data_IF_699177497331
#
_entry.id   IF_699177497331
#
_cell.length_a   1.000
_cell.length_b   1.000
_cell.length_c   1.000
_cell.angle_alpha   90.00
_cell.angle_beta   90.00
_cell.angle_gamma   90.00
#
_symmetry.space_group_name_H-M   'P 1'
#
loop_
_entity.id
_entity.type
_entity.pdbx_description
1 polymer ?
#
# COMPACT_ATOMS: atom_id res chain seq x y z
N UNK A 1 -22.39 -11.93 11.96
CA UNK A 1 -21.34 -11.25 12.61
C UNK A 1 -20.07 -11.32 11.59
N UNK A 2 -19.46 -10.25 11.58
CA UNK A 2 -18.29 -10.38 10.91
C UNK A 2 -17.45 -10.93 11.75
N UNK A 3 -16.06 -10.95 10.74
CA UNK A 3 -15.44 -12.23 11.20
C UNK A 3 -14.27 -11.12 12.47
N UNK A 4 -14.16 -9.93 12.77
CA UNK A 4 -13.35 -9.42 13.90
C UNK A 4 -14.17 -9.19 14.74
N UNK A 5 -15.75 -9.17 14.71
CA UNK A 5 -16.67 -9.78 15.54
C UNK A 5 -16.80 -10.70 16.44
N UNK A 6 -16.54 -11.60 15.54
CA UNK A 6 -16.57 -13.22 16.13
C UNK A 6 -15.23 -13.57 16.53
N UNK A 7 -14.01 -12.68 16.15
CA UNK A 7 -12.94 -12.74 17.00
C UNK A 7 -12.79 -12.29 18.40
N UNK A 8 -13.29 -10.85 18.24
CA UNK A 8 -13.72 -10.33 19.50
C UNK A 8 -14.26 -11.33 20.86
N UNK A 9 -15.48 -11.70 20.38
CA UNK A 9 -16.09 -12.90 21.48
C UNK A 9 -15.61 -13.95 21.69
N UNK A 10 -15.13 -14.62 20.81
CA UNK A 10 -13.97 -15.71 21.11
C UNK A 10 -12.45 -15.38 21.74
N UNK A 11 -12.39 -14.09 22.04
CA UNK A 11 -11.72 -13.87 22.86
C UNK A 11 -11.77 -13.43 24.31
N UNK A 12 -12.96 -12.53 24.00
CA UNK A 12 -13.60 -12.26 25.42
C UNK A 12 -14.60 -14.10 26.28
N UNK A 13 -14.72 -14.58 25.55
CA UNK A 13 -15.20 -16.08 26.16
C UNK A 13 -13.80 -16.83 26.96
N UNK A 14 -12.40 -16.56 26.03
CA UNK A 14 -11.79 -17.32 26.61
C UNK A 14 -10.81 -16.80 28.08
N UNK A 15 -11.36 -14.99 27.92
CA UNK A 15 -10.62 -13.94 29.17
C UNK A 15 -11.54 -14.54 30.16
N UNK A 16 -12.76 -15.04 30.13
CA UNK A 16 -13.68 -15.19 31.16
C UNK A 16 -13.23 -17.10 31.82
N UNK A 17 -13.60 -17.97 30.98
CA UNK A 17 -13.15 -19.08 30.93
C UNK A 17 -11.81 -19.26 32.26
N UNK A 18 -10.35 -18.37 31.58
CA UNK A 18 -9.78 -18.36 32.06
C UNK A 18 -9.34 -17.51 33.84
N UNK A 19 -10.16 -16.14 33.78
CA UNK A 19 -10.67 -15.58 34.78
C UNK A 19 -11.23 -16.06 36.07
N UNK A 20 -12.39 -17.30 35.91
CA UNK A 20 -12.66 -17.94 36.17
C UNK A 20 -11.84 -19.07 37.14
N UNK A 21 -10.99 -19.67 36.26
CA UNK A 21 -10.22 -20.52 36.59
C UNK A 21 -8.97 -19.91 37.61
N UNK A 22 -8.47 -18.71 37.10
CA UNK A 22 -7.55 -18.20 38.22
C UNK A 22 -8.01 -17.86 39.58
N UNK A 23 -9.77 -17.33 39.72
CA UNK A 23 -10.27 -17.44 40.73
C UNK A 23 -10.89 -18.45 41.39
N UNK A 24 -10.98 -20.16 40.88
CA UNK A 24 -11.12 -21.32 41.25
C UNK A 24 -9.88 -21.91 42.21
N UNK A 25 -8.82 -21.36 41.38
CA UNK A 25 -7.23 -21.48 41.93
C UNK A 25 -6.90 -21.04 43.21
N UNK A 26 -7.43 -19.75 43.18
CA UNK A 26 -7.42 -18.93 44.80
C UNK A 26 -8.17 -19.42 45.70
N UNK A 27 -9.29 -19.95 45.61
CA UNK A 27 -10.19 -20.74 46.42
C UNK A 27 -9.66 -22.08 46.75
N UNK A 28 -8.77 -22.70 46.05
CA UNK A 28 -8.05 -23.49 46.48
C UNK A 28 -6.40 -23.18 47.34
N UNK A 29 -6.64 -22.12 47.04
CA UNK A 29 -4.85 -21.86 48.42
C UNK A 29 -4.08 -21.72 47.25
N UNK A 30 -4.27 -22.44 45.92
CA UNK A 30 -2.90 -22.45 45.37
C UNK A 30 -2.93 -20.74 44.41
N UNK A 31 -1.09 -20.20 44.24
CA UNK A 31 -0.91 -19.31 43.66
C UNK A 31 -0.98 -18.99 42.42
N UNK A 32 -2.00 -18.47 41.69
CA UNK A 32 -2.49 -18.55 40.59
C UNK A 32 -1.24 -17.81 39.34
N UNK A 33 0.04 -17.06 40.45
CA UNK A 33 1.15 -16.97 39.82
C UNK A 33 1.98 -17.67 39.13
N UNK A 34 2.11 -18.50 39.85
CA UNK A 34 3.53 -19.83 39.63
C UNK A 34 2.16 -20.81 38.64
N UNK A 35 1.30 -20.44 38.73
CA UNK A 35 0.46 -21.56 37.88
C UNK A 35 0.55 -21.30 36.09
N UNK A 36 0.53 -21.85 35.32
CA UNK A 36 0.41 -21.80 33.75
C UNK A 36 -0.49 -20.60 32.94
N UNK A 37 -2.24 -20.53 34.31
CA UNK A 37 -2.98 -19.63 33.88
C UNK A 37 -2.64 -18.31 33.59
N UNK A 38 -1.13 -17.76 34.08
CA UNK A 38 -1.04 -16.62 34.22
C UNK A 38 -0.53 -16.43 32.49
N UNK A 39 0.27 -17.39 31.75
CA UNK A 39 0.67 -17.91 30.81
C UNK A 39 -0.39 -17.68 29.84
N UNK A 40 -1.45 -18.00 29.85
CA UNK A 40 -2.79 -17.88 29.27
C UNK A 40 -3.50 -17.11 28.97
N UNK A 41 -3.46 -15.98 30.19
CA UNK A 41 -3.62 -15.04 30.00
C UNK A 41 -3.04 -13.64 29.22
N UNK A 42 -1.54 -13.80 29.40
CA UNK A 42 -0.55 -13.11 28.63
C UNK A 42 -1.08 -13.23 27.52
N UNK A 43 -1.59 -14.39 27.08
CA UNK A 43 -1.57 -15.12 25.77
C UNK A 43 -2.49 -14.28 24.95
N UNK A 44 -3.62 -14.35 25.98
CA UNK A 44 -5.02 -13.96 25.40
C UNK A 44 -5.14 -12.17 24.97
N UNK A 45 -4.50 -11.56 26.39
CA UNK A 45 -3.29 -10.43 26.18
C UNK A 45 -3.24 -9.86 24.37
N UNK A 46 -2.08 -10.81 24.24
CA UNK A 46 -1.32 -10.78 23.30
C UNK A 46 -2.14 -10.67 21.69
N UNK A 47 -3.34 -11.53 22.10
CA UNK A 47 -4.06 -11.81 21.05
C UNK A 47 -5.29 -10.57 20.82
N UNK A 48 -5.50 -9.94 21.76
CA UNK A 48 -6.35 -8.48 22.07
C UNK A 48 -5.68 -7.37 21.59
N UNK A 49 -4.28 -7.60 21.85
CA UNK A 49 -3.31 -6.12 21.00
C UNK A 49 -3.57 -6.68 19.29
N UNK A 50 -3.61 -8.31 19.29
CA UNK A 50 -3.03 -7.92 17.50
C UNK A 50 -4.49 -7.32 16.85
N UNK A 51 -5.95 -7.89 17.50
CA UNK A 51 -7.59 -7.42 17.05
C UNK A 51 -6.98 -5.97 17.04
N UNK A 52 -6.79 -5.15 18.02
CA UNK A 52 -6.43 -3.65 18.30
C UNK A 52 -5.63 -3.05 17.21
N UNK A 53 -4.72 -3.79 17.00
CA UNK A 53 -3.55 -3.57 15.70
C UNK A 53 -4.54 -3.34 14.39
N UNK A 54 -5.00 -4.57 14.04
CA UNK A 54 -6.30 -4.93 13.32
C UNK A 54 -6.91 -3.89 13.09
N UNK A 55 -7.49 -3.81 13.75
CA UNK A 55 -8.54 -2.52 14.07
C UNK A 55 -8.34 -1.00 13.23
N UNK A 56 -6.85 -0.64 14.59
CA UNK A 56 -5.78 0.94 13.86
C UNK A 56 -5.38 0.90 12.22
N UNK A 57 -5.18 -0.70 12.05
CA UNK A 57 -4.84 -0.47 10.45
C UNK A 57 -5.39 -0.42 9.37
N UNK A 58 -7.00 -0.61 9.64
CA UNK A 58 -7.90 -0.11 9.21
C UNK A 58 -8.76 0.94 9.06
N UNK A 59 -8.11 1.51 9.73
CA UNK A 59 -8.10 3.54 10.00
C UNK A 59 -6.94 4.21 10.20
N UNK A 60 -5.51 3.81 9.86
CA UNK A 60 -4.64 4.20 8.83
C UNK A 60 -4.58 4.91 7.60
N UNK A 61 -4.18 6.15 7.44
CA UNK A 61 -4.34 6.88 6.16
C UNK A 61 -3.08 6.24 5.43
N UNK A 62 -4.50 6.05 3.81
CA UNK A 62 -3.47 5.42 2.71
C UNK A 62 -2.89 6.20 2.02
N UNK A 63 -1.66 5.85 1.34
CA UNK A 63 -0.79 6.68 0.65
C UNK A 63 -1.77 6.54 -0.85
N UNK A 64 -1.66 8.11 -1.21
CA UNK A 64 -1.82 8.01 -2.66
C UNK A 64 -0.74 7.61 -3.86
N UNK A 65 -1.03 6.74 -4.08
CA UNK A 65 -0.02 5.80 -5.29
C UNK A 65 0.11 6.48 -6.27
N UNK A 66 -0.84 7.19 -7.04
CA UNK A 66 -0.91 7.76 -7.98
C UNK A 66 -0.06 8.80 -8.11
N UNK A 67 -0.25 9.92 -6.70
CA UNK A 67 0.34 11.54 -6.34
C UNK A 67 2.18 10.89 -6.07
N UNK A 68 2.58 9.40 -5.50
CA UNK A 68 4.06 8.63 -5.62
C UNK A 68 4.41 9.11 -6.94
N UNK A 69 3.53 8.19 -7.92
CA UNK A 69 4.31 8.35 -9.18
C UNK A 69 4.78 9.44 -9.90
N UNK A 70 3.72 10.52 -9.61
CA UNK A 70 4.04 11.84 -10.45
C UNK A 70 5.40 12.69 -9.52
N UNK A 71 5.60 12.71 -8.43
CA UNK A 71 6.44 12.47 -7.87
C UNK A 71 8.04 12.43 -8.31
N UNK A 72 8.04 11.11 -8.30
CA UNK A 72 8.93 10.15 -8.82
C UNK A 72 9.24 10.55 -10.34
N UNK A 73 8.10 10.55 -11.55
CA UNK A 73 8.33 11.06 -12.68
C UNK A 73 8.94 12.39 -12.86
N UNK A 74 8.82 13.11 -12.23
CA UNK A 74 8.54 14.50 -12.33
C UNK A 74 10.05 14.63 -11.47
N UNK A 75 10.78 14.47 -10.39
CA UNK A 75 12.16 14.14 -10.05
C UNK A 75 13.21 13.70 -10.96
N UNK A 76 12.18 12.79 -11.69
CA UNK A 76 13.67 12.02 -12.95
C UNK A 76 13.84 12.61 -14.10
N UNK A 77 12.66 13.61 -14.26
CA UNK A 77 12.85 14.56 -15.74
C UNK A 77 13.42 15.94 -15.18
N UNK A 78 12.71 16.30 -14.06
CA UNK A 78 13.73 17.46 -13.77
C UNK A 78 15.79 17.43 -13.43
N UNK A 79 15.59 16.75 -13.16
CA UNK A 79 17.35 15.85 -12.93
C UNK A 79 17.91 15.96 -14.39
N UNK A 80 16.97 15.20 -15.48
CA UNK A 80 16.75 15.08 -16.53
C UNK A 80 16.87 16.43 -17.27
N UNK A 81 16.39 17.11 -17.17
CA UNK A 81 16.64 18.59 -17.67
C UNK A 81 17.85 19.44 -16.89
N UNK A 82 17.90 19.19 -15.73
CA UNK A 82 19.26 20.10 -15.68
C UNK A 82 20.57 19.37 -16.14
N UNK A 83 20.52 18.23 -16.33
CA UNK A 83 21.98 17.52 -16.76
C UNK A 83 21.62 18.20 -18.58
N UNK A 84 20.97 18.08 -18.93
CA UNK A 84 20.55 18.95 -20.47
C UNK A 84 21.06 20.62 -20.50
N UNK A 85 20.36 21.29 -19.30
CA UNK A 85 20.58 22.78 -19.28
C UNK A 85 22.12 23.14 -19.20
N UNK A 86 22.79 22.01 -18.17
CA UNK A 86 24.87 22.66 -17.60
C UNK A 86 25.13 21.75 -19.33
N UNK A 87 24.78 20.99 -20.25
CA UNK A 87 25.34 21.02 -21.25
C UNK A 87 24.96 21.67 -22.25
N UNK A 88 24.22 22.59 -22.38
CA UNK A 88 23.76 23.71 -23.27
C UNK A 88 24.26 24.91 -22.72
N UNK A 89 24.46 25.24 -21.87
CA UNK A 89 25.38 26.47 -21.14
C UNK A 89 26.71 26.25 -21.89
N UNK A 90 27.00 27.26 -23.00
CA UNK A 90 28.51 27.30 -23.67
C UNK A 90 29.44 28.02 -22.39
N UNK A 91 30.07 27.14 -21.82
CA UNK A 91 31.45 27.73 -20.92
C UNK A 91 32.19 28.32 -21.65
N UNK A 92 32.52 29.65 -22.02
CA UNK A 92 33.53 30.38 -23.29
C UNK A 92 34.94 29.99 -22.38
N UNK A 93 35.62 29.55 -22.75
CA UNK A 93 36.94 28.86 -22.73
C UNK A 93 37.71 28.51 -23.88
N UNK A 94 38.76 29.54 -24.34
CA UNK A 94 39.27 30.19 -25.67
C UNK A 94 40.48 28.65 -25.57
N UNK A 95 40.01 28.57 -26.93
CA UNK A 95 40.92 27.23 -28.11
C UNK A 95 42.43 26.77 -27.80
N UNK A 96 42.14 25.37 -28.09
CA UNK A 96 42.89 24.52 -28.75
C UNK A 96 42.29 23.76 -29.72
N UNK A 97 42.81 23.35 -30.82
CA UNK A 97 42.33 23.07 -31.88
C UNK A 97 41.73 21.38 -31.70
N UNK A 98 40.21 21.63 -32.42
CA UNK A 98 39.98 19.58 -33.30
C UNK A 98 40.80 19.76 -34.06
N UNK A 99 41.12 18.22 -34.17
CA UNK A 99 41.62 17.26 -35.03
C UNK A 99 39.86 16.21 -35.19
N UNK A 100 39.59 16.18 -36.33
CA UNK A 100 38.06 15.92 -36.88
C UNK A 100 38.91 14.41 -37.71
N UNK A 101 38.77 13.36 -36.87
CA UNK A 101 38.99 12.09 -37.60
C UNK A 101 37.11 11.43 -37.75
N UNK A 102 36.58 11.52 -39.19
CA UNK A 102 35.23 10.27 -39.13
C UNK A 102 35.36 9.02 -39.08
N UNK A 103 34.39 8.39 -38.59
CA UNK A 103 34.15 6.89 -38.77
C UNK A 103 32.46 6.82 -37.90
N UNK A 104 31.99 6.27 -39.06
CA UNK A 104 30.90 6.17 -39.13
C UNK A 104 30.15 4.97 -37.72
N UNK A 105 29.01 5.10 -37.21
CA UNK A 105 28.17 3.61 -37.15
C UNK A 105 26.70 3.85 -37.48
N UNK A 106 26.76 3.26 -38.68
CA UNK A 106 25.59 2.32 -39.34
C UNK A 106 24.22 2.38 -38.37
N UNK A 107 23.44 3.17 -39.40
CA UNK A 107 21.71 2.73 -39.33
C UNK A 107 21.31 1.13 -39.51
N UNK A 108 21.03 0.68 -38.32
CA UNK A 108 19.86 -0.63 -38.26
C UNK A 108 18.88 -0.73 -37.27
N UNK A 109 17.56 0.07 -38.12
CA UNK A 109 16.42 -0.30 -37.16
C UNK A 109 15.67 -1.46 -36.93
N UNK A 110 14.81 -1.23 -36.16
CA UNK A 110 13.56 -1.82 -36.75
C UNK A 110 12.47 -1.76 -35.42
N UNK A 111 10.76 -1.05 -36.05
CA UNK A 111 9.84 -0.68 -35.87
C UNK A 111 9.00 -1.66 -35.46
N UNK A 112 8.27 -1.46 -34.59
CA UNK A 112 6.56 -1.83 -34.48
C UNK A 112 5.95 -3.38 -34.47
N UNK A 113 5.62 -3.71 -33.50
CA UNK A 113 4.22 -4.17 -33.47
C UNK A 113 3.45 -4.20 -32.30
N UNK A 114 2.04 -3.43 -32.29
CA UNK A 114 0.72 -3.50 -31.58
C UNK A 114 0.34 -4.44 -32.56
N UNK A 115 -0.04 -5.61 -31.22
CA UNK A 115 -1.34 -6.75 -31.56
C UNK A 115 -2.26 -6.92 -30.26
N UNK A 116 -3.32 -6.31 -29.76
CA UNK A 116 -4.44 -7.26 -28.99
C UNK A 116 -4.81 -8.70 -29.24
N UNK A 117 -5.19 -9.57 -29.33
CA UNK A 117 -6.35 -10.05 -27.97
C UNK A 117 -6.35 -11.58 -28.03
N UNK A 118 -6.60 -12.23 -26.80
CA UNK A 118 -7.32 -13.62 -26.72
C UNK A 118 -7.41 -13.51 -25.10
N UNK A 119 -8.59 -13.09 -24.69
CA UNK A 119 -10.46 -13.91 -24.67
C UNK A 119 -10.23 -14.72 -23.85
N UNK A 120 -10.76 -14.68 -22.49
CA UNK A 120 -12.33 -15.19 -21.99
C UNK A 120 -13.03 -14.39 -20.90
N UNK A 121 -14.15 -13.57 -21.40
CA UNK A 121 -15.32 -14.12 -21.14
C UNK A 121 -15.82 -14.48 -19.81
N UNK A 122 -16.37 -13.24 -19.09
CA UNK A 122 -17.97 -13.12 -18.84
C UNK A 122 -18.42 -11.62 -17.98
N UNK A 123 -19.29 -11.26 -18.30
CA UNK A 123 -20.24 -10.05 -18.10
C UNK A 123 -21.36 -10.45 -16.74
N UNK A 124 -21.97 -9.15 -16.34
CA UNK A 124 -21.88 -7.90 -16.49
C UNK A 124 -22.00 -6.50 -15.42
N UNK A 125 -22.01 -5.63 -16.18
CA UNK A 125 -22.07 -4.16 -15.52
C UNK A 125 -23.78 -3.89 -16.00
N UNK A 126 -24.90 -3.25 -15.21
CA UNK A 126 -25.98 -2.94 -14.74
C UNK A 126 -25.87 -1.50 -15.44
N UNK A 127 -26.51 -0.78 -15.83
CA UNK A 127 -26.68 0.52 -16.76
C UNK A 127 -26.93 2.08 -15.85
N UNK A 128 -26.37 3.14 -16.55
CA UNK A 128 -26.62 4.42 -16.30
C UNK A 128 -27.56 4.89 -16.39
N UNK A 129 -28.12 6.03 -15.54
CA UNK A 129 -29.30 6.48 -15.72
C UNK A 129 -28.83 8.34 -15.62
N UNK A 130 -29.07 8.74 -16.69
CA UNK A 130 -29.07 10.01 -16.99
C UNK A 130 -30.61 10.58 -15.98
N UNK A 131 -29.76 12.31 -15.56
CA UNK A 131 -30.57 12.79 -14.63
C UNK A 131 -30.48 13.54 -15.52
N UNK A 132 -32.13 14.60 -16.00
CA UNK A 132 -32.04 15.51 -16.89
C UNK A 132 -32.29 16.48 -15.64
N UNK A 133 -31.65 17.45 -15.54
CA UNK A 133 -32.16 18.61 -14.91
C UNK A 133 -33.02 19.67 -15.76
N UNK A 134 -34.04 19.85 -14.97
CA UNK A 134 -35.24 20.24 -15.42
C UNK A 134 -35.09 21.93 -15.02
N UNK A 135 -34.90 23.06 -16.04
CA UNK A 135 -34.91 24.37 -16.38
C UNK A 135 -36.34 24.69 -15.84
N UNK A 136 -36.50 25.70 -14.57
CA UNK A 136 -37.01 26.32 -14.41
C UNK A 136 -37.40 27.31 -14.89
N UNK A 137 -38.55 27.61 -15.31
CA UNK A 137 -38.71 29.19 -16.29
C UNK A 137 -39.86 30.07 -15.49
N UNK A 138 -38.78 31.08 -14.93
CA UNK A 138 -39.67 32.32 -14.37
C UNK A 138 -40.94 33.10 -14.80
#
# INVERSE_FOLDING_TARGET
MTPLDKAKLDLTGAYTINSLFWMYLNVCGINPKEHAVKQELDRIRSYMNRVKDIQDKAKAPKLDKGAAKRFVKSSLWEAAKKQIEEHVTPKENKDKPIVIDEEEPETSGLSRKRKRDSKTDDTPVKPSKKKKKKKEKK
#
